data_IF_284688612502
#
_entry.id   IF_284688612502
#
_cell.length_a   1.000
_cell.length_b   1.000
_cell.length_c   1.000
_cell.angle_alpha   90.00
_cell.angle_beta   90.00
_cell.angle_gamma   90.00
#
_symmetry.space_group_name_H-M   'P 1'
#
loop_
_entity.id
_entity.type
_entity.pdbx_description
1 polymer ?
#
# COMPACT_ATOMS: atom_id res chain seq x y z
N UNK A 1 88.13 62.80 1.62
CA UNK A 1 87.15 62.38 1.88
C UNK A 1 86.60 61.36 1.15
N UNK A 2 87.51 60.46 -0.10
CA UNK A 2 86.90 59.61 -1.04
C UNK A 2 86.80 58.36 -1.18
N UNK A 3 88.08 57.75 -1.16
CA UNK A 3 88.27 56.38 -1.01
C UNK A 3 87.95 55.55 0.07
N UNK A 4 87.73 56.18 1.36
CA UNK A 4 87.37 55.80 2.64
C UNK A 4 85.62 55.38 2.53
N UNK A 5 84.93 56.11 2.20
CA UNK A 5 83.60 55.48 2.13
C UNK A 5 83.12 55.46 1.40
N UNK A 6 83.58 55.05 0.02
CA UNK A 6 83.35 54.26 -1.21
C UNK A 6 83.61 53.21 -0.63
N UNK A 7 84.31 52.44 -0.19
CA UNK A 7 85.06 51.29 0.38
C UNK A 7 83.87 50.65 1.63
N UNK A 8 83.34 51.33 2.35
CA UNK A 8 82.42 51.47 3.14
C UNK A 8 80.96 51.44 3.03
N UNK A 9 80.74 51.80 1.75
CA UNK A 9 79.62 52.02 1.29
C UNK A 9 79.56 50.58 0.35
N UNK A 10 80.32 49.86 -0.33
CA UNK A 10 80.54 48.90 -0.65
C UNK A 10 80.58 47.15 -0.21
N UNK A 11 81.07 47.54 1.07
CA UNK A 11 81.15 46.49 1.58
C UNK A 11 79.33 46.11 2.50
N UNK A 12 78.74 47.75 3.25
CA UNK A 12 77.98 46.99 3.40
C UNK A 12 76.23 47.10 2.23
N UNK A 13 76.59 47.16 1.32
CA UNK A 13 76.09 46.65 -0.16
C UNK A 13 75.95 45.22 -0.47
N UNK A 14 77.10 44.33 -0.05
CA UNK A 14 77.36 43.37 0.04
C UNK A 14 76.81 42.71 1.44
N UNK A 15 76.89 43.06 2.32
CA UNK A 15 76.02 42.61 3.44
C UNK A 15 74.56 42.40 3.32
N UNK A 16 74.01 43.50 2.59
CA UNK A 16 72.83 43.46 2.56
C UNK A 16 71.69 42.88 1.14
N UNK A 17 72.55 42.45 0.35
CA UNK A 17 72.24 41.90 -0.84
C UNK A 17 72.60 40.05 -0.08
N UNK A 18 73.74 39.65 0.41
CA UNK A 18 73.51 38.66 1.23
C UNK A 18 72.48 38.79 2.39
N UNK A 19 71.91 39.12 2.93
CA UNK A 19 70.95 39.49 4.06
C UNK A 19 69.63 38.91 2.82
N UNK A 20 69.28 39.61 1.81
CA UNK A 20 68.14 39.60 0.98
C UNK A 20 68.13 38.46 0.53
N UNK A 21 69.21 37.67 0.24
CA UNK A 21 69.07 36.53 -0.62
C UNK A 21 68.56 35.38 0.85
N UNK A 22 69.13 35.73 1.65
CA UNK A 22 69.09 34.68 2.73
C UNK A 22 67.31 35.01 3.11
N UNK A 23 66.93 35.70 3.10
CA UNK A 23 65.04 36.43 3.59
C UNK A 23 64.86 35.95 2.49
N UNK A 24 65.34 35.72 1.09
CA UNK A 24 64.14 35.35 0.41
C UNK A 24 63.84 33.40 0.08
N UNK A 25 65.76 32.95 0.75
CA UNK A 25 65.89 31.77 0.95
C UNK A 25 64.80 31.73 1.94
N UNK A 26 64.73 31.93 3.06
CA UNK A 26 64.13 31.84 4.10
C UNK A 26 62.36 31.24 3.51
N UNK A 27 62.11 32.50 2.91
CA UNK A 27 60.11 32.94 2.74
C UNK A 27 60.20 31.92 1.87
N UNK A 28 61.01 31.54 0.99
CA UNK A 28 60.94 30.56 -0.06
C UNK A 28 60.40 29.32 0.46
N UNK A 29 61.73 28.89 1.39
CA UNK A 29 61.10 27.53 2.60
C UNK A 29 59.57 27.95 3.20
N UNK A 30 59.72 28.56 3.87
CA UNK A 30 58.55 28.75 4.77
C UNK A 30 56.75 28.41 3.97
N UNK A 31 56.55 29.37 2.24
CA UNK A 31 55.94 29.20 1.43
C UNK A 31 56.03 27.99 1.02
N UNK A 32 56.90 27.20 0.82
CA UNK A 32 56.79 25.74 0.48
C UNK A 32 56.07 24.63 1.58
N UNK A 33 56.80 25.08 2.50
CA UNK A 33 56.00 24.32 3.89
C UNK A 33 54.45 24.49 3.88
N UNK A 34 53.92 25.57 3.88
CA UNK A 34 52.76 26.38 3.67
C UNK A 34 51.94 25.38 2.69
N UNK A 35 52.69 25.37 1.47
CA UNK A 35 51.97 24.66 0.42
C UNK A 35 51.91 23.25 0.57
N UNK A 36 52.28 22.52 1.02
CA UNK A 36 52.57 20.99 1.15
C UNK A 36 51.57 21.10 2.87
N UNK A 37 51.59 21.49 3.46
CA UNK A 37 50.25 21.94 4.80
C UNK A 37 49.26 21.86 4.01
N UNK A 38 49.32 22.88 2.97
CA UNK A 38 47.76 22.75 3.03
C UNK A 38 47.09 22.37 1.69
N UNK A 39 48.19 21.39 0.89
CA UNK A 39 48.09 20.12 0.03
C UNK A 39 47.37 18.89 0.75
N UNK A 40 47.88 18.33 1.57
CA UNK A 40 47.98 17.41 2.54
C UNK A 40 46.55 17.63 3.30
N UNK A 41 46.07 18.78 3.61
CA UNK A 41 44.70 19.32 4.47
C UNK A 41 43.77 18.87 2.97
N UNK A 42 44.30 19.46 2.27
CA UNK A 42 43.19 19.27 0.64
C UNK A 42 42.77 18.14 0.27
N UNK A 43 44.05 17.16 0.56
CA UNK A 43 43.98 15.98 0.19
C UNK A 43 42.94 14.79 1.31
N UNK A 44 42.98 15.18 2.36
CA UNK A 44 42.23 14.52 3.70
C UNK A 44 40.94 15.07 3.18
N UNK A 45 40.57 15.97 3.49
CA UNK A 45 39.41 17.07 3.00
C UNK A 45 38.43 16.50 1.89
N UNK A 46 39.24 16.25 0.66
CA UNK A 46 38.48 15.28 -0.59
C UNK A 46 38.01 13.72 -0.42
N UNK A 47 39.30 13.09 0.44
CA UNK A 47 39.14 11.68 0.58
C UNK A 47 37.94 11.93 2.05
N UNK A 48 37.66 12.79 2.60
CA UNK A 48 36.74 12.72 3.87
C UNK A 48 35.25 13.06 3.38
N UNK A 49 35.11 14.16 2.16
CA UNK A 49 34.00 14.33 0.78
C UNK A 49 33.50 13.00 0.51
N UNK A 50 34.53 12.27 -0.41
CA UNK A 50 34.26 11.02 -1.41
C UNK A 50 33.92 10.25 -0.40
N UNK A 51 34.41 9.39 0.96
CA UNK A 51 33.56 8.90 1.86
C UNK A 51 32.28 9.08 2.40
N UNK A 52 31.82 10.34 2.74
CA UNK A 52 30.48 11.31 3.11
C UNK A 52 29.62 10.73 1.51
N UNK A 53 30.01 11.24 0.82
CA UNK A 53 29.33 10.73 -0.66
C UNK A 53 28.40 9.61 -0.40
N UNK A 54 29.79 8.87 -0.66
CA UNK A 54 29.67 7.24 -0.89
C UNK A 54 28.69 6.93 0.22
N UNK A 55 28.70 7.26 1.59
CA UNK A 55 27.76 6.98 2.43
C UNK A 55 25.98 7.52 2.35
N UNK A 56 26.04 8.44 1.82
CA UNK A 56 24.88 8.91 1.70
C UNK A 56 24.46 8.71 0.52
N UNK A 57 24.89 8.37 -0.68
CA UNK A 57 24.43 7.55 -1.52
C UNK A 57 23.47 5.80 -1.27
N UNK A 58 24.42 5.30 -0.52
CA UNK A 58 23.84 4.01 0.28
C UNK A 58 22.99 3.95 1.26
N UNK A 59 22.77 5.41 1.91
CA UNK A 59 21.97 5.53 2.79
C UNK A 59 20.28 5.67 2.14
N UNK A 60 20.80 6.49 0.84
CA UNK A 60 19.51 6.98 -0.24
C UNK A 60 18.77 5.53 -0.60
N UNK A 61 19.95 4.62 -1.10
CA UNK A 61 19.82 3.47 -1.80
C UNK A 61 18.97 2.56 -0.33
N UNK A 62 19.42 2.33 0.49
CA UNK A 62 18.54 1.62 1.27
C UNK A 62 17.36 2.14 1.78
N UNK A 63 16.84 3.63 1.97
CA UNK A 63 15.80 4.15 1.65
C UNK A 63 15.03 3.87 0.81
N UNK A 64 15.40 4.02 -0.24
CA UNK A 64 14.17 3.94 -1.58
C UNK A 64 13.95 2.55 -1.82
N UNK A 65 14.45 1.37 -0.86
CA UNK A 65 14.11 -0.41 -0.92
C UNK A 65 13.22 -0.45 -0.07
N UNK A 66 13.53 0.37 1.49
CA UNK A 66 12.25 0.35 2.50
C UNK A 66 11.13 1.04 1.54
N UNK A 67 11.22 2.00 1.12
CA UNK A 67 9.86 3.40 0.24
C UNK A 67 9.54 1.79 -0.37
N UNK A 68 9.78 1.00 -1.19
CA UNK A 68 9.34 0.46 -2.45
C UNK A 68 8.83 -1.42 -1.54
N UNK A 69 9.58 -1.69 -0.57
CA UNK A 69 8.83 -2.49 -0.09
C UNK A 69 7.63 -2.22 0.91
N UNK A 70 7.65 -0.82 1.40
CA UNK A 70 6.01 -0.42 1.83
C UNK A 70 5.23 -0.20 0.92
N UNK A 71 5.43 0.45 -0.28
CA UNK A 71 4.24 0.78 -1.23
C UNK A 71 3.52 -0.95 -1.77
N UNK A 72 4.48 -1.88 -1.65
CA UNK A 72 4.21 -3.46 -1.99
C UNK A 72 2.80 -3.63 -0.84
N UNK A 73 3.94 -3.27 0.79
CA UNK A 73 2.52 -4.05 1.42
C UNK A 73 1.23 -2.76 1.40
N UNK A 74 1.35 -1.78 0.94
CA UNK A 74 0.05 -0.94 1.10
C UNK A 74 -0.82 -1.30 -0.02
N UNK A 75 -0.21 -1.99 -1.24
CA UNK A 75 -0.68 -2.35 -2.67
C UNK A 75 -1.62 -3.42 -1.81
N UNK A 76 -1.06 -4.50 -0.85
CA UNK A 76 -1.70 -5.63 -0.42
C UNK A 76 -2.55 -5.43 0.51
N UNK A 77 -2.31 -3.99 1.70
CA UNK A 77 -3.49 -3.61 2.61
C UNK A 77 -4.87 -3.49 1.59
N UNK A 78 -4.61 -2.73 0.38
CA UNK A 78 -5.58 -2.11 -0.46
C UNK A 78 -6.53 -3.30 -1.07
N UNK A 79 -5.89 -4.24 -1.22
CA UNK A 79 -6.25 -5.61 -2.29
C UNK A 79 -7.49 -6.31 -0.57
N UNK A 80 -6.53 -6.21 0.51
CA UNK A 80 -7.32 -7.04 1.34
C UNK A 80 -8.77 -6.05 2.09
N UNK A 81 -8.34 -4.69 1.87
CA UNK A 81 -9.66 -3.87 2.28
C UNK A 81 -10.75 -4.07 1.05
N UNK A 82 -10.45 -4.23 -0.45
CA UNK A 82 -11.03 -4.39 -1.31
C UNK A 82 -11.67 -5.53 -1.46
N UNK A 83 -11.48 -6.84 -0.99
CA UNK A 83 -12.28 -8.25 -0.79
C UNK A 83 -13.15 -7.92 0.46
N UNK A 84 -12.70 -7.29 1.69
CA UNK A 84 -13.45 -7.22 3.00
C UNK A 84 -14.49 -6.37 2.99
N UNK A 85 -14.66 -5.27 1.83
CA UNK A 85 -15.68 -4.58 1.42
C UNK A 85 -16.76 -5.36 0.66
N UNK A 86 -16.43 -6.30 -0.36
CA UNK A 86 -16.74 -6.89 -1.15
C UNK A 86 -17.50 -7.87 -0.20
N UNK A 87 -17.18 -8.57 0.75
CA UNK A 87 -17.95 -9.67 1.54
C UNK A 87 -18.91 -8.97 2.09
N UNK A 88 -18.65 -8.09 3.29
CA UNK A 88 -19.65 -6.59 3.27
C UNK A 88 -21.17 -6.47 2.93
N UNK A 89 -20.58 -6.39 1.53
CA UNK A 89 -21.57 -6.26 0.94
C UNK A 89 -22.67 -7.34 0.30
N UNK A 90 -22.28 -8.43 0.42
CA UNK A 90 -22.30 -10.08 0.32
C UNK A 90 -23.38 -10.29 1.05
N UNK A 91 -22.62 -10.19 2.53
CA UNK A 91 -23.31 -10.20 3.54
C UNK A 91 -24.76 -9.43 4.10
N UNK A 92 -24.42 -7.86 3.90
CA UNK A 92 -25.15 -7.14 3.39
C UNK A 92 -26.93 -7.44 2.85
N UNK A 93 -26.81 -8.34 1.18
CA UNK A 93 -27.61 -8.65 0.31
C UNK A 93 -28.31 -9.97 0.99
N UNK A 94 -27.59 -10.85 1.88
CA UNK A 94 -27.98 -12.24 2.57
C UNK A 94 -28.42 -12.00 3.39
N UNK A 95 -28.22 -11.06 4.37
CA UNK A 95 -28.91 -10.70 5.53
C UNK A 95 -30.21 -9.66 5.43
N UNK A 96 -30.70 -9.19 4.01
CA UNK A 96 -31.79 -8.60 3.24
C UNK A 96 -32.65 -9.44 3.14
N UNK A 97 -32.44 -10.56 2.06
CA UNK A 97 -32.80 -12.15 1.70
C UNK A 97 -33.38 -12.48 2.81
N UNK A 98 -32.29 -12.71 3.82
CA UNK A 98 -33.31 -14.02 5.00
C UNK A 98 -34.19 -12.98 6.02
N UNK A 99 -34.28 -11.30 6.01
CA UNK A 99 -34.95 -10.91 6.75
C UNK A 99 -36.21 -10.80 6.04
N UNK A 100 -36.37 -10.95 4.97
CA UNK A 100 -37.33 -11.03 3.81
C UNK A 100 -38.27 -12.16 3.89
N UNK A 101 -37.94 -13.55 4.13
CA UNK A 101 -38.24 -14.79 4.38
C UNK A 101 -38.49 -15.06 5.07
N UNK A 102 -37.64 -14.68 6.65
CA UNK A 102 -38.09 -14.58 7.71
C UNK A 102 -39.31 -13.69 8.47
N UNK A 103 -39.78 -12.48 7.96
CA UNK A 103 -40.70 -12.05 8.18
C UNK A 103 -42.06 -12.72 7.66
N UNK A 104 -41.73 -13.72 6.80
CA UNK A 104 -43.39 -14.81 6.54
C UNK A 104 -43.76 -15.54 7.31
N UNK A 105 -44.45 -16.06 8.23
CA UNK A 105 -44.80 -17.07 8.89
C UNK A 105 -44.64 -18.15 8.54
N UNK A 106 -44.11 -19.40 9.28
CA UNK A 106 -44.49 -20.42 8.41
C UNK A 106 -43.06 -21.61 7.77
N UNK A 107 -42.39 -20.11 7.50
CA UNK A 107 -40.95 -20.48 6.60
C UNK A 107 -40.17 -20.88 7.54
N UNK A 108 -39.17 -22.08 7.11
CA UNK A 108 -37.96 -22.62 8.09
C UNK A 108 -36.64 -22.34 7.45
N UNK A 109 -35.70 -22.14 7.88
CA UNK A 109 -34.17 -22.33 6.74
C UNK A 109 -33.69 -23.50 7.27
N UNK A 110 -33.58 -24.46 6.36
CA UNK A 110 -33.27 -26.01 6.09
C UNK A 110 -31.58 -25.97 5.62
N UNK A 111 -31.59 -24.93 5.13
CA UNK A 111 -29.99 -24.93 4.54
C UNK A 111 -29.27 -23.74 3.70
N UNK A 112 -27.91 -23.26 4.09
CA UNK A 112 -27.35 -22.23 3.93
C UNK A 112 -25.71 -22.68 2.80
N UNK A 113 -26.08 -22.07 1.95
CA UNK A 113 -24.33 -22.62 1.05
C UNK A 113 -23.95 -20.89 0.79
N UNK A 114 -22.92 -21.06 0.19
CA UNK A 114 -22.62 -19.49 -0.52
C UNK A 114 -23.10 -19.21 -1.13
N UNK A 115 -23.78 -19.88 -2.58
CA UNK A 115 -24.65 -19.58 -3.90
C UNK A 115 -26.03 -19.84 -3.39
N UNK A 116 -26.86 -20.35 -2.30
CA UNK A 116 -27.93 -20.19 -2.48
C UNK A 116 -28.28 -20.49 -0.66
N UNK A 117 -29.71 -20.24 -0.40
CA UNK A 117 -30.48 -20.64 0.78
C UNK A 117 -31.89 -22.09 0.68
N UNK A 118 -31.82 -22.57 1.48
CA UNK A 118 -32.69 -24.01 1.34
C UNK A 118 -34.04 -23.37 2.63
N UNK A 119 -35.52 -23.31 1.56
CA UNK A 119 -36.34 -23.09 3.28
C UNK A 119 -37.37 -24.08 2.97
N UNK A 120 -37.74 -24.47 4.27
CA UNK A 120 -39.30 -25.50 4.14
C UNK A 120 -40.25 -24.75 4.61
N UNK A 121 -42.15 -24.93 3.69
CA UNK A 121 -42.93 -23.82 4.04
C UNK A 121 -43.90 -25.32 4.87
N UNK A 122 -43.84 -25.20 6.32
CA UNK A 122 -44.30 -25.91 6.66
C UNK A 122 -43.48 -27.97 6.59
N UNK A 123 -44.37 -28.85 6.99
CA UNK A 123 -43.69 -29.76 6.39
C UNK A 123 -43.99 -30.34 4.82
N UNK A 124 -44.38 -29.55 4.03
CA UNK A 124 -44.66 -30.12 3.04
C UNK A 124 -43.92 -29.68 1.53
N UNK A 125 -43.31 -28.48 1.71
CA UNK A 125 -42.65 -27.91 0.40
C UNK A 125 -41.10 -27.53 1.20
N UNK A 126 -40.28 -27.48 0.36
CA UNK A 126 -39.01 -26.86 -0.05
C UNK A 126 -38.75 -26.24 -1.37
N UNK A 127 -38.01 -25.01 -0.63
CA UNK A 127 -37.25 -24.25 -2.08
C UNK A 127 -35.78 -23.90 -1.50
N UNK A 128 -35.43 -23.54 -3.19
CA UNK A 128 -34.07 -23.12 -3.15
C UNK A 128 -34.09 -21.23 -3.55
N UNK A 129 -34.00 -20.37 -2.95
CA UNK A 129 -33.60 -19.17 -3.70
C UNK A 129 -31.78 -18.72 -3.81
N UNK A 130 -31.94 -18.77 -4.69
CA UNK A 130 -30.12 -18.59 -6.04
C UNK A 130 -29.99 -16.69 -5.51
N UNK A 131 -28.75 -16.50 -5.04
CA UNK A 131 -28.54 -15.11 -5.07
C UNK A 131 -27.35 -14.72 -5.95
N UNK A 132 -27.53 -14.98 -7.48
CA UNK A 132 -27.00 -14.65 -8.72
C UNK A 132 -25.78 -12.76 -8.65
N UNK A 133 -25.02 -12.85 -9.27
CA UNK A 133 -24.75 -11.73 -9.86
C UNK A 133 -25.23 -11.56 -11.42
N UNK A 134 -26.60 -11.53 -10.76
CA UNK A 134 -27.57 -10.64 -12.47
C UNK A 134 -29.12 -10.59 -11.93
N UNK A 135 -29.09 -12.10 -11.32
CA UNK A 135 -30.77 -12.46 -11.03
C UNK A 135 -30.71 -11.58 -9.34
N UNK A 136 -31.81 -10.33 -8.96
CA UNK A 136 -31.97 -10.36 -7.60
C UNK A 136 -32.21 -11.39 -7.05
N UNK A 137 -33.19 -12.28 -7.12
CA UNK A 137 -33.65 -13.32 -6.34
C UNK A 137 -34.31 -14.87 -7.43
N UNK A 138 -33.80 -15.42 -7.31
CA UNK A 138 -34.07 -17.21 -8.36
C UNK A 138 -34.79 -17.56 -7.49
N UNK A 139 -35.81 -18.33 -7.28
CA UNK A 139 -36.78 -19.06 -6.92
C UNK A 139 -36.97 -20.34 -8.05
N UNK A 140 -36.58 -21.15 -6.75
CA UNK A 140 -36.53 -22.98 -7.67
C UNK A 140 -37.45 -24.45 -6.55
N UNK A 141 -38.16 -24.84 -6.97
CA UNK A 141 -38.87 -25.71 -5.96
C UNK A 141 -38.22 -27.09 -5.97
N UNK A 142 -38.23 -27.72 -4.78
CA UNK A 142 -36.82 -28.83 -4.76
C UNK A 142 -37.92 -30.47 -4.53
N UNK A 143 -38.49 -30.18 -3.99
CA UNK A 143 -39.57 -31.64 -3.35
C UNK A 143 -40.95 -31.05 -3.11
N UNK A 144 -41.33 -32.41 -3.04
CA UNK A 144 -43.02 -32.40 -2.62
C UNK A 144 -42.91 -33.72 -2.15
N UNK A 145 -43.53 -33.43 -0.45
CA UNK A 145 -43.64 -34.71 0.59
C UNK A 145 -45.21 -35.11 0.63
N UNK A 146 -45.60 -36.09 0.22
CA UNK A 146 -47.23 -36.60 0.05
C UNK A 146 -48.56 -35.65 -0.60
N UNK A 147 -49.05 -36.64 -1.68
CA UNK A 147 -50.27 -36.39 -1.81
C UNK A 147 -51.09 -34.72 -2.02
N UNK A 148 -50.83 -34.09 -1.96
CA UNK A 148 -51.14 -33.03 -2.21
C UNK A 148 -51.48 -32.28 -3.23
N UNK A 149 -52.61 -31.83 -4.42
CA UNK A 149 -52.80 -31.08 -5.66
C UNK A 149 -52.07 -29.59 -4.85
N UNK A 150 -51.18 -29.19 -5.91
CA UNK A 150 -50.14 -27.93 -5.14
C UNK A 150 -50.72 -27.58 -6.43
N UNK A 151 -51.70 -26.16 -6.30
CA UNK A 151 -51.53 -24.83 -7.24
C UNK A 151 -50.48 -24.95 -8.46
N UNK A 152 -50.94 -25.08 -10.12
CA UNK A 152 -49.56 -25.25 -10.82
C UNK A 152 -48.62 -24.11 -11.05
N UNK A 153 -49.24 -23.08 -10.45
CA UNK A 153 -48.27 -21.79 -10.43
C UNK A 153 -46.89 -21.75 -9.80
N UNK A 154 -47.34 -22.64 -8.62
CA UNK A 154 -45.77 -22.65 -7.22
C UNK A 154 -44.77 -24.18 -8.03
N UNK A 155 -44.92 -24.57 -8.88
CA UNK A 155 -44.00 -25.78 -9.54
C UNK A 155 -42.90 -24.90 -10.66
N UNK A 156 -43.01 -23.83 -10.85
CA UNK A 156 -42.14 -22.95 -11.83
C UNK A 156 -41.62 -21.99 -11.12
N UNK A 157 -40.17 -22.00 -11.62
CA UNK A 157 -38.91 -21.13 -11.77
C UNK A 157 -39.39 -19.77 -11.58
N UNK A 158 -39.15 -19.29 -10.44
CA UNK A 158 -39.32 -17.74 -10.36
C UNK A 158 -38.36 -17.07 -9.96
N UNK A 159 -38.26 -15.75 -11.30
CA UNK A 159 -37.43 -14.57 -10.78
C UNK A 159 -38.58 -13.29 -10.34
N UNK A 160 -37.52 -12.48 -8.91
CA UNK A 160 -37.98 -11.87 -8.53
C UNK A 160 -37.16 -10.50 -8.54
N UNK A 161 -37.81 -9.10 -8.94
CA UNK A 161 -36.77 -7.86 -9.57
C UNK A 161 -36.80 -7.42 -8.25
N UNK A 162 -38.11 -7.27 -6.93
CA UNK A 162 -37.40 -6.86 -5.64
C UNK A 162 -38.14 -7.69 -4.21
N UNK A 163 -37.80 -6.56 -3.11
CA UNK A 163 -38.09 -7.93 -2.01
C UNK A 163 -39.94 -7.94 -1.79
N UNK A 164 -40.35 -7.02 -1.99
CA UNK A 164 -41.72 -7.13 -2.17
C UNK A 164 -42.81 -7.96 -2.83
N UNK A 165 -41.80 -7.95 -3.78
CA UNK A 165 -42.45 -8.95 -4.54
C UNK A 165 -42.72 -11.02 -4.13
N UNK A 166 -40.82 -10.62 -3.79
CA UNK A 166 -40.53 -11.65 -3.44
C UNK A 166 -41.60 -12.01 -2.14
N UNK A 167 -41.71 -10.95 -1.06
CA UNK A 167 -42.51 -11.25 -0.07
C UNK A 167 -43.93 -11.71 -0.20
N UNK A 168 -44.86 -11.29 -1.26
CA UNK A 168 -46.07 -10.93 -1.50
C UNK A 168 -46.59 -12.39 -2.22
N UNK A 169 -45.29 -13.04 -3.01
CA UNK A 169 -45.30 -15.02 -3.51
C UNK A 169 -45.08 -15.59 -1.97
N UNK A 170 -44.33 -15.81 -1.51
CA UNK A 170 -44.12 -16.25 -0.08
C UNK A 170 -45.31 -16.61 0.90
N UNK A 171 -45.79 -15.23 0.73
CA UNK A 171 -47.10 -15.05 1.38
C UNK A 171 -48.45 -15.96 0.98
N UNK A 172 -48.16 -15.85 -0.22
CA UNK A 172 -49.34 -16.79 -1.21
C UNK A 172 -49.07 -18.36 -1.28
N UNK A 173 -47.60 -18.60 -0.94
CA UNK A 173 -47.26 -19.91 -0.42
C UNK A 173 -47.87 -20.82 0.49
N UNK A 174 -48.03 -19.77 1.32
CA UNK A 174 -48.88 -20.74 3.26
C UNK A 174 -50.36 -20.47 2.97
N UNK A 175 -50.82 -22.00 3.12
CA UNK A 175 -52.13 -22.24 2.99
C UNK A 175 -52.83 -21.59 4.05
N UNK A 176 -53.83 -21.58 3.46
CA UNK A 176 -55.06 -21.17 4.35
C UNK A 176 -55.40 -22.09 5.58
N UNK A 177 -55.31 -21.38 7.05
CA UNK A 177 -55.90 -22.64 8.03
C UNK A 177 -57.09 -22.58 7.99
#
# INVERSE_FOLDING_TARGET
MTESDESFWKERYIQIEKCYKDLVRIRKNDVREDIEVYRERLAEAQQMHKISVEEIQRQINDINTDINAMEGTINQMDKSISHIRDLKRELSRKSKVLECVFSVPGIQLTGVTNDFFQFSVGNNYEFTFSISKGIPFEYKPISYTEDFSVPSWTSQPRQFKDLNEMRNYLEQLIPPE
#
